data_IF_808094639333
#
_entry.id   IF_808094639333
#
_cell.length_a   1.000
_cell.length_b   1.000
_cell.length_c   1.000
_cell.angle_alpha   90.00
_cell.angle_beta   90.00
_cell.angle_gamma   90.00
#
_symmetry.space_group_name_H-M   'P 1'
#
loop_
_entity.id
_entity.type
_entity.pdbx_description
1 polymer ?
#
# COMPACT_ATOMS: atom_id res chain seq x y z
N UNK A 1 -33.91 10.76 -26.95
CA UNK A 1 -32.66 9.17 -26.85
C UNK A 1 -31.72 9.67 -25.81
N UNK A 2 -32.25 9.50 -24.28
CA UNK A 2 -31.27 10.25 -23.12
C UNK A 2 -29.63 9.32 -23.09
N UNK A 3 -28.53 9.87 -23.59
CA UNK A 3 -27.37 9.00 -23.30
C UNK A 3 -27.44 9.46 -21.59
N UNK A 4 -27.54 8.24 -20.91
CA UNK A 4 -27.23 8.30 -19.21
C UNK A 4 -25.93 8.54 -19.10
N UNK A 5 -25.20 9.92 -19.03
CA UNK A 5 -24.05 9.96 -18.12
C UNK A 5 -24.16 9.33 -16.73
N UNK A 6 -23.65 7.88 -16.64
CA UNK A 6 -22.93 7.52 -15.40
C UNK A 6 -21.94 8.04 -14.76
N UNK A 7 -22.76 9.28 -14.01
CA UNK A 7 -21.10 9.67 -12.93
C UNK A 7 -20.96 8.29 -11.96
N UNK A 8 -19.26 8.44 -12.19
CA UNK A 8 -18.77 7.67 -11.86
C UNK A 8 -18.31 8.02 -10.21
N UNK A 9 -18.75 8.65 -9.52
CA UNK A 9 -18.92 9.03 -7.74
C UNK A 9 -18.38 8.23 -7.43
N UNK A 10 -17.55 7.70 -7.00
CA UNK A 10 -16.55 6.92 -5.82
C UNK A 10 -17.87 6.91 -4.72
N UNK A 11 -18.58 5.99 -4.25
CA UNK A 11 -19.43 5.06 -2.90
C UNK A 11 -18.59 6.38 -2.04
N UNK A 12 -19.60 7.39 -1.54
CA UNK A 12 -18.64 8.31 -0.38
C UNK A 12 -18.08 7.96 0.80
N UNK A 13 -17.82 6.67 0.94
CA UNK A 13 -16.72 6.10 1.81
C UNK A 13 -16.42 4.62 1.69
N UNK A 14 -15.20 4.60 0.93
CA UNK A 14 -14.69 3.08 0.32
C UNK A 14 -13.94 3.19 1.45
N UNK A 15 -13.22 1.50 1.06
CA UNK A 15 -12.36 1.11 2.65
C UNK A 15 -11.19 1.79 2.58
N UNK A 16 -11.00 2.47 1.45
CA UNK A 16 -9.65 3.51 1.71
C UNK A 16 -10.08 4.83 2.11
N UNK A 17 -11.04 5.00 2.08
CA UNK A 17 -11.38 6.28 2.49
C UNK A 17 -11.72 6.12 3.83
N UNK A 18 -11.88 5.45 4.63
CA UNK A 18 -11.83 5.04 5.76
C UNK A 18 -10.55 4.77 6.59
N UNK A 19 -9.67 3.98 5.50
CA UNK A 19 -8.39 3.50 6.37
C UNK A 19 -7.64 5.26 6.08
N UNK A 20 -7.86 5.87 5.32
CA UNK A 20 -6.88 7.40 5.33
C UNK A 20 -7.31 7.84 6.52
N UNK A 21 -9.09 8.10 6.64
CA UNK A 21 -9.41 8.80 7.89
C UNK A 21 -8.91 8.18 9.04
N UNK A 22 -8.95 7.22 9.24
CA UNK A 22 -8.26 6.38 10.47
C UNK A 22 -6.66 6.43 10.72
N UNK A 23 -5.64 6.79 9.50
CA UNK A 23 -4.53 6.91 9.43
C UNK A 23 -4.28 8.66 9.86
N UNK A 24 -5.26 9.64 9.42
CA UNK A 24 -5.17 10.90 9.42
C UNK A 24 -5.86 11.36 10.99
N UNK A 25 -6.29 10.59 11.88
CA UNK A 25 -6.85 10.43 12.68
C UNK A 25 -6.14 9.32 14.17
N UNK A 26 -4.54 9.13 13.68
CA UNK A 26 -4.02 8.03 14.44
C UNK A 26 -4.09 6.63 14.97
N UNK A 27 -5.63 6.16 14.72
CA UNK A 27 -6.46 5.07 15.12
C UNK A 27 -6.06 3.54 14.36
N UNK A 28 -5.31 4.13 13.08
CA UNK A 28 -4.84 3.15 11.96
C UNK A 28 -3.19 2.36 12.98
N UNK A 29 -3.58 0.96 13.21
CA UNK A 29 -1.96 0.68 13.94
C UNK A 29 -1.02 0.15 12.78
N UNK A 30 -1.44 -0.14 11.24
CA UNK A 30 -0.73 -0.35 10.63
C UNK A 30 -0.05 0.92 9.59
N UNK A 31 0.12 2.06 10.12
CA UNK A 31 0.64 3.31 9.57
C UNK A 31 1.96 3.54 9.63
N UNK A 32 3.13 3.19 8.41
CA UNK A 32 4.69 3.62 8.77
C UNK A 32 4.37 4.90 8.90
N UNK A 33 3.94 5.74 8.26
CA UNK A 33 4.11 7.27 7.84
C UNK A 33 3.28 8.15 7.07
N UNK A 34 3.40 9.11 7.32
CA UNK A 34 3.18 9.98 6.02
C UNK A 34 4.21 10.65 5.03
N UNK A 35 3.96 9.87 3.72
CA UNK A 35 4.70 10.42 2.05
C UNK A 35 3.92 11.72 1.94
N UNK A 36 4.88 12.51 0.84
CA UNK A 36 4.25 13.40 0.08
C UNK A 36 3.07 13.43 -0.20
N UNK A 37 2.52 11.97 -1.27
CA UNK A 37 1.77 11.38 -1.96
C UNK A 37 0.66 11.01 -0.64
N UNK A 38 0.52 10.46 0.14
CA UNK A 38 -0.15 9.88 0.88
C UNK A 38 0.28 9.11 2.15
N UNK A 39 -0.50 7.81 2.29
CA UNK A 39 0.05 6.81 3.77
C UNK A 39 0.78 5.45 3.37
N UNK A 40 2.09 5.59 3.69
CA UNK A 40 2.18 4.28 4.07
C UNK A 40 1.92 3.38 5.16
N UNK A 41 1.04 2.14 4.75
CA UNK A 41 0.71 1.35 5.98
C UNK A 41 1.21 -0.32 5.43
N UNK A 42 0.53 -1.28 6.33
CA UNK A 42 0.89 -2.18 6.15
C UNK A 42 -0.59 -2.91 5.68
N UNK A 43 -0.15 -4.12 4.88
CA UNK A 43 -1.65 -5.22 4.45
C UNK A 43 -2.49 -5.38 5.82
N UNK A 44 -3.68 -5.42 5.71
CA UNK A 44 -4.28 -6.13 7.05
C UNK A 44 -4.20 -7.64 7.18
N UNK A 45 -3.58 -8.05 6.06
CA UNK A 45 -3.72 -9.72 5.72
C UNK A 45 -2.26 -9.48 5.24
N UNK A 46 -1.23 -10.33 5.86
CA UNK A 46 0.02 -10.23 5.77
C UNK A 46 0.10 -11.88 5.22
N UNK A 47 -0.25 -12.07 3.80
CA UNK A 47 -0.05 -13.72 3.11
C UNK A 47 1.49 -13.34 2.98
N UNK A 48 2.21 -12.41 2.72
CA UNK A 48 3.70 -12.18 2.77
C UNK A 48 4.07 -11.29 3.62
N UNK A 49 5.09 -11.83 4.32
CA UNK A 49 5.63 -10.60 5.30
C UNK A 49 5.90 -9.51 5.02
N UNK A 50 5.60 -8.77 5.70
CA UNK A 50 5.95 -7.00 4.79
C UNK A 50 5.21 -6.46 3.67
N UNK A 51 4.21 -7.08 3.65
CA UNK A 51 3.35 -6.98 2.67
C UNK A 51 2.60 -5.14 3.13
N UNK A 52 2.96 -4.13 2.06
CA UNK A 52 2.55 -2.73 2.10
C UNK A 52 1.44 -2.38 1.66
N UNK A 53 1.10 -1.11 1.48
CA UNK A 53 -0.02 -0.06 0.36
C UNK A 53 0.47 0.73 0.80
N UNK A 54 0.17 1.69 -0.29
CA UNK A 54 0.77 3.53 -0.27
C UNK A 54 -0.98 3.54 -1.04
N UNK A 55 -1.76 4.46 0.29
CA UNK A 55 -3.02 5.28 0.00
C UNK A 55 -2.72 6.78 0.12
N UNK A 56 -3.40 7.15 -1.34
CA UNK A 56 -3.39 8.39 -1.52
C UNK A 56 -3.67 9.54 -0.76
N UNK A 57 -3.62 10.46 -0.62
CA UNK A 57 -4.11 11.80 0.06
C UNK A 57 -3.88 13.11 -0.05
N UNK A 58 -5.15 13.60 -1.25
CA UNK A 58 -6.82 12.59 -0.70
C UNK A 58 -6.69 11.64 -1.37
N UNK A 59 -7.78 10.98 -0.99
CA UNK A 59 -8.42 9.80 -1.83
C UNK A 59 -9.12 10.56 -3.51
N UNK A 60 -8.61 9.92 -4.62
CA UNK A 60 -9.04 9.51 -5.64
C UNK A 60 -9.12 8.29 -6.16
N UNK A 61 -9.93 8.44 -6.99
CA UNK A 61 -10.66 6.90 -7.87
C UNK A 61 -9.37 6.55 -8.41
N UNK A 62 -8.21 6.69 -9.23
CA UNK A 62 -7.69 5.82 -10.18
C UNK A 62 -6.02 6.95 -10.08
N UNK A 63 -5.21 6.71 -11.09
CA UNK A 63 -3.65 7.11 -11.07
C UNK A 63 -3.99 7.92 -12.16
N UNK A 64 -5.12 7.71 -12.79
CA UNK A 64 -4.91 8.91 -13.79
C UNK A 64 -6.03 10.34 -13.70
N UNK A 65 -6.43 9.93 -12.60
CA UNK A 65 -7.32 11.37 -11.87
C UNK A 65 -6.15 12.49 -11.31
N UNK A 66 -4.58 11.64 -10.83
CA UNK A 66 -3.65 12.67 -9.84
C UNK A 66 -2.97 13.34 -11.52
N UNK A 67 -2.81 14.88 -11.16
CA UNK A 67 -2.27 15.35 -12.10
C UNK A 67 -0.76 15.02 -12.27
N UNK A 68 -0.11 14.93 -13.44
CA UNK A 68 1.06 14.50 -13.88
C UNK A 68 2.47 14.22 -12.96
N UNK A 69 2.81 15.62 -12.12
CA UNK A 69 3.12 15.98 -10.97
C UNK A 69 3.13 14.92 -9.42
N UNK A 70 1.45 15.04 -9.21
CA UNK A 70 0.60 14.32 -8.13
C UNK A 70 1.01 12.79 -8.30
N UNK A 71 0.90 12.59 -9.52
CA UNK A 71 0.78 10.87 -10.32
C UNK A 71 2.67 10.61 -9.65
N UNK A 72 3.40 11.24 -10.88
CA UNK A 72 4.89 11.24 -10.68
C UNK A 72 5.44 10.98 -8.80
N UNK A 73 5.05 11.93 -8.15
CA UNK A 73 4.86 11.92 -6.49
C UNK A 73 4.45 10.32 -6.43
N UNK A 74 3.25 10.35 -6.44
CA UNK A 74 2.67 9.00 -6.33
C UNK A 74 3.56 7.59 -6.37
N UNK A 75 4.18 7.36 -7.59
CA UNK A 75 4.95 6.10 -8.04
C UNK A 75 6.20 6.44 -7.95
N UNK A 76 6.94 7.68 -7.46
CA UNK A 76 8.28 7.87 -6.57
C UNK A 76 7.87 7.20 -5.45
N UNK A 77 7.09 7.61 -4.51
CA UNK A 77 6.67 6.62 -3.01
C UNK A 77 6.56 5.46 -3.10
N UNK A 78 5.91 4.86 -3.73
CA UNK A 78 5.37 3.56 -4.02
C UNK A 78 6.91 2.91 -4.44
N UNK A 79 7.66 3.66 -5.32
CA UNK A 79 8.76 2.83 -5.46
C UNK A 79 9.95 3.07 -4.11
N UNK A 80 9.56 4.04 -3.25
CA UNK A 80 10.16 4.26 -1.80
C UNK A 80 10.08 3.30 -1.31
N UNK A 81 8.85 2.91 -0.72
CA UNK A 81 7.93 1.69 -0.34
C UNK A 81 9.17 0.50 -0.35
N UNK A 82 9.33 0.44 -1.67
CA UNK A 82 9.63 -1.43 -2.18
C UNK A 82 11.41 -1.10 -2.06
N UNK A 83 12.47 -0.03 -2.22
CA UNK A 83 13.24 0.56 -1.58
C UNK A 83 13.79 0.07 0.05
N UNK A 84 12.88 0.48 0.74
CA UNK A 84 12.97 -0.02 2.04
C UNK A 84 12.55 -1.27 2.47
N UNK A 85 11.75 -2.01 1.90
CA UNK A 85 11.71 -3.30 2.16
C UNK A 85 13.10 -4.61 1.73
N UNK A 86 13.72 -3.46 0.41
CA UNK A 86 14.58 -4.14 0.13
C UNK A 86 15.69 -4.26 0.87
N UNK A 87 15.98 -3.31 1.50
CA UNK A 87 17.12 -2.76 2.54
C UNK A 87 16.23 -3.80 3.85
N UNK A 88 15.55 -3.49 4.69
CA UNK A 88 15.25 -4.42 5.88
C UNK A 88 14.98 -5.85 5.75
N UNK A 89 14.31 -6.31 4.23
CA UNK A 89 13.45 -7.70 4.10
C UNK A 89 15.16 -8.83 3.39
N UNK A 90 15.87 -7.97 2.78
CA UNK A 90 16.25 -8.54 1.98
C UNK A 90 15.66 -9.43 0.90
N UNK A 91 14.49 -8.93 -0.11
CA UNK A 91 13.71 -10.01 -0.62
C UNK A 91 14.00 -10.17 -1.94
N UNK A 92 13.91 -11.30 -2.90
CA UNK A 92 14.23 -11.78 -4.39
C UNK A 92 13.77 -11.05 -4.98
N UNK A 93 13.31 -9.70 -5.22
CA UNK A 93 12.16 -8.52 -6.09
C UNK A 93 10.95 -8.06 -5.35
N UNK A 94 10.49 -7.06 -5.50
CA UNK A 94 9.48 -6.63 -5.48
C UNK A 94 8.29 -6.45 -6.27
N UNK A 95 7.15 -6.99 -5.58
CA UNK A 95 6.08 -6.64 -6.74
C UNK A 95 5.14 -5.50 -6.42
N UNK A 96 4.85 -4.84 -7.56
CA UNK A 96 3.64 -3.84 -7.31
C UNK A 96 2.75 -3.69 -8.57
N UNK A 97 1.73 -3.54 -8.11
CA UNK A 97 0.02 -3.79 -8.59
C UNK A 97 -0.31 -2.50 -8.06
N UNK A 98 -1.50 -2.12 -8.65
CA UNK A 98 -2.31 -0.74 -9.28
C UNK A 98 -4.10 -1.29 -9.31
N UNK A 99 -4.77 -1.82 -8.60
CA UNK A 99 -5.96 -2.37 -9.34
C UNK A 99 -7.22 -1.46 -8.64
N UNK A 100 -8.26 -1.59 -9.03
CA UNK A 100 -9.54 -0.61 -8.94
C UNK A 100 -10.85 -1.25 -9.11
N UNK A 101 -10.98 -2.81 -9.35
CA UNK A 101 -11.73 -3.79 -9.58
C UNK A 101 -12.34 -3.86 -8.58
N UNK A 102 -12.12 -4.40 -7.37
CA UNK A 102 -12.85 -5.05 -6.12
C UNK A 102 -13.03 -3.54 -5.30
N UNK A 103 -11.97 -2.63 -5.03
CA UNK A 103 -12.20 -1.54 -4.49
C UNK A 103 -11.58 0.09 -5.84
N UNK A 104 -12.73 0.26 -5.56
CA UNK A 104 -12.38 1.25 -6.70
C UNK A 104 -12.16 2.83 -6.51
N UNK A 105 -10.98 2.83 -5.63
CA UNK A 105 -10.35 4.19 -4.46
C UNK A 105 -8.83 3.65 -5.24
N UNK A 106 -8.32 4.83 -5.60
CA UNK A 106 -6.50 4.19 -5.80
C UNK A 106 -5.75 3.94 -4.54
N UNK A 107 -5.45 2.63 -4.70
CA UNK A 107 -4.48 2.56 -3.62
C UNK A 107 -2.91 1.43 -4.92
N UNK A 108 -1.61 1.45 -3.95
CA UNK A 108 -0.62 0.77 -4.40
C UNK A 108 -0.72 -0.73 -3.57
N UNK A 109 -0.07 -1.42 -4.25
CA UNK A 109 0.17 -2.82 -3.51
C UNK A 109 1.72 -3.16 -3.80
N UNK A 110 2.58 -2.88 -2.51
CA UNK A 110 3.91 -3.03 -2.56
C UNK A 110 4.73 -4.27 -2.15
N UNK A 111 4.58 -5.53 -2.54
CA UNK A 111 4.69 -6.97 -2.01
C UNK A 111 5.83 -7.50 -2.20
N UNK A 112 6.58 -7.79 -1.47
CA UNK A 112 7.80 -7.98 -1.47
C UNK A 112 7.46 -10.07 -1.61
N UNK A 113 8.48 -9.99 -2.51
CA UNK A 113 8.79 -12.10 -2.57
C UNK A 113 9.70 -12.43 -2.16
N UNK A 114 10.19 -13.86 -1.69
CA UNK A 114 10.80 -14.22 -0.78
C UNK A 114 11.10 -15.86 -1.64
N UNK A 115 12.63 -15.92 -1.12
CA UNK A 115 12.85 -17.55 -1.32
C UNK A 115 11.74 -18.75 -0.59
N UNK A 116 11.92 -18.39 0.39
CA UNK A 116 11.20 -18.57 1.53
C UNK A 116 9.59 -19.32 1.20
N UNK A 117 8.77 -18.49 0.65
CA UNK A 117 8.02 -18.26 0.07
C UNK A 117 7.37 -20.23 -0.12
N UNK A 118 6.30 -20.92 -0.03
CA UNK A 118 5.66 -22.25 -0.02
C UNK A 118 5.88 -22.26 -1.71
N UNK A 119 6.60 -23.90 -1.82
CA UNK A 119 6.88 -24.34 -2.95
C UNK A 119 5.65 -24.06 -4.06
N UNK A 120 5.84 -23.81 -5.68
CA UNK A 120 5.16 -23.28 -6.01
C UNK A 120 4.34 -22.29 -6.02
N UNK A 121 4.52 -21.10 -4.72
CA UNK A 121 3.96 -20.02 -4.84
C UNK A 121 5.27 -18.78 -5.37
N UNK A 122 6.14 -19.07 -5.81
CA UNK A 122 7.55 -17.98 -6.06
C UNK A 122 7.23 -17.66 -7.53
N UNK A 123 6.71 -18.18 -8.05
CA UNK A 123 6.13 -17.98 -9.60
C UNK A 123 4.92 -17.27 -9.64
N UNK A 124 4.46 -17.46 -8.69
CA UNK A 124 2.66 -16.85 -8.89
C UNK A 124 2.43 -15.85 -8.76
N UNK A 125 1.71 -15.01 -9.12
CA UNK A 125 1.40 -13.97 -8.80
C UNK A 125 0.55 -13.82 -7.27
N UNK A 126 0.81 -12.87 -6.58
CA UNK A 126 0.13 -12.73 -5.38
C UNK A 126 -1.29 -13.27 -4.96
N UNK A 127 -2.07 -12.90 -5.93
CA UNK A 127 -3.40 -13.07 -5.63
C UNK A 127 -3.99 -14.76 -6.14
N UNK A 128 -2.76 -15.28 -6.18
CA UNK A 128 -2.90 -17.03 -6.14
C UNK A 128 -2.74 -17.35 -4.52
N UNK A 129 -2.20 -16.00 -3.39
CA UNK A 129 -2.37 -17.06 -2.36
C UNK A 129 -4.01 -16.46 -1.78
N UNK A 130 -4.66 -17.82 -0.70
CA UNK A 130 -6.00 -17.55 -0.11
C UNK A 130 -5.40 -16.12 0.96
N UNK A 131 -5.97 -15.51 1.17
CA UNK A 131 -5.60 -13.98 1.75
C UNK A 131 -6.77 -14.10 2.64
N UNK A 132 -8.16 -14.90 2.60
CA UNK A 132 -8.45 -15.15 3.72
C UNK A 132 -8.37 -15.95 4.72
N UNK A 133 -7.33 -17.12 4.23
CA UNK A 133 -6.25 -17.69 5.67
C UNK A 133 -5.00 -16.93 5.99
N UNK A 134 -5.03 -15.72 4.92
CA UNK A 134 -3.81 -14.97 5.64
C UNK A 134 -3.84 -14.51 7.27
N UNK A 135 -2.08 -14.48 7.68
CA UNK A 135 -2.61 -13.77 9.02
C UNK A 135 -3.35 -12.51 8.83
N UNK A 136 -3.62 -11.79 9.78
CA UNK A 136 -3.95 -10.82 9.96
C UNK A 136 -2.72 -9.76 10.71
N UNK A 137 -2.70 -8.50 10.65
CA UNK A 137 -1.43 -7.99 11.02
C UNK A 137 -1.46 -7.48 12.10
N UNK A 138 -0.14 -7.97 13.08
CA UNK A 138 -0.24 -8.28 14.20
C UNK A 138 0.67 -7.18 14.93
N UNK A 139 0.27 -6.00 15.44
CA UNK A 139 1.53 -4.55 15.95
C UNK A 139 2.33 -5.45 16.56
N UNK A 140 2.48 -6.02 17.53
CA UNK A 140 3.43 -6.54 18.04
C UNK A 140 4.37 -7.25 17.84
N UNK A 141 3.84 -8.27 16.89
CA UNK A 141 4.96 -8.67 15.74
C UNK A 141 5.14 -8.25 14.95
N UNK A 142 5.14 -6.98 14.25
CA UNK A 142 5.30 -5.98 13.23
C UNK A 142 6.23 -5.08 13.93
N UNK A 143 6.50 -5.41 15.35
CA UNK A 143 7.44 -3.34 15.91
C UNK A 143 8.36 -3.29 15.45
N UNK A 144 9.08 -4.66 15.25
CA UNK A 144 10.68 -4.78 15.17
C UNK A 144 10.96 -3.84 13.31
N UNK A 145 10.47 -4.26 12.43
CA UNK A 145 10.04 -4.20 11.15
C UNK A 145 9.44 -3.04 10.79
N UNK A 146 8.30 -2.60 11.55
CA UNK A 146 8.29 -0.98 11.54
C UNK A 146 9.11 0.01 11.86
N UNK A 147 9.71 -0.60 12.87
CA UNK A 147 10.98 0.50 13.32
C UNK A 147 12.13 0.46 12.17
N UNK A 148 12.20 -0.65 11.70
CA UNK A 148 13.87 -0.97 10.30
C UNK A 148 12.61 0.29 9.50
N UNK A 149 11.59 -0.09 8.84
CA UNK A 149 11.04 0.37 7.72
C UNK A 149 10.92 2.22 7.95
N UNK A 150 10.50 2.26 9.22
CA UNK A 150 10.25 3.75 9.15
C UNK A 150 11.71 4.51 8.96
N UNK A 151 12.94 3.77 9.66
CA UNK A 151 14.33 4.52 9.65
C UNK A 151 14.53 4.64 7.95
N UNK A 152 14.73 3.47 7.54
CA UNK A 152 14.79 4.14 5.88
C UNK A 152 14.10 4.49 5.32
N UNK A 153 12.42 4.51 5.31
CA UNK A 153 11.86 5.45 4.94
C UNK A 153 12.29 7.15 4.81
N UNK A 154 12.53 7.08 6.17
CA UNK A 154 13.11 8.59 6.69
C UNK A 154 13.95 9.07 6.16
N UNK A 155 15.27 8.29 6.03
CA UNK A 155 17.01 8.44 5.14
C UNK A 155 16.28 8.44 3.61
N UNK A 156 15.43 7.99 3.11
CA UNK A 156 15.28 7.61 1.52
C UNK A 156 14.39 9.08 1.42
N UNK A 157 13.85 9.96 2.44
CA UNK A 157 13.09 11.22 2.32
C UNK A 157 11.27 10.88 1.82
N UNK A 158 11.26 9.85 2.18
CA UNK A 158 9.57 9.41 1.62
C UNK A 158 8.59 9.64 2.94
N UNK A 159 8.66 9.79 4.51
CA UNK A 159 8.18 10.22 5.32
C UNK A 159 8.41 11.73 5.73
N UNK A 160 7.51 12.60 5.43
CA UNK A 160 7.31 13.62 6.60
C UNK A 160 7.57 13.68 7.94
N UNK A 161 8.33 14.52 8.25
CA UNK A 161 9.02 14.79 9.89
C UNK A 161 7.01 15.41 10.26
N UNK A 162 6.65 15.04 11.49
CA UNK A 162 5.62 15.69 11.94
C UNK A 162 5.94 17.15 12.08
#
# INVERSE_FOLDING_TARGET
MGQQDQENSLPNESAIHRRVNDARAGRDQTVLGRCASGWAVFGHQQFVKGYLLLLPDPVVPDLNALTPERRSQFLLDMSRLGDALVRTTSPVRINYAIFGNVEPALHAHVIPRYRTEPEGMQTQHPWAYDWNAAPAFDPSAAAPLMKALRAELAQLGCLRTP
#
